data_IF_998817829294
#
_entry.id   IF_998817829294
#
_cell.length_a   1.000
_cell.length_b   1.000
_cell.length_c   1.000
_cell.angle_alpha   90.00
_cell.angle_beta   90.00
_cell.angle_gamma   90.00
#
_symmetry.space_group_name_H-M   'P 1'
#
loop_
_entity.id
_entity.type
_entity.pdbx_description
1 polymer ?
#
# COMPACT_ATOMS: atom_id res chain seq x y z
N UNK A 1 23.62 13.18 10.26
CA UNK A 1 23.86 13.84 8.88
C UNK A 1 23.37 13.36 8.09
N UNK A 2 21.74 13.85 7.42
CA UNK A 2 20.95 13.17 6.91
C UNK A 2 21.22 13.13 5.66
N UNK A 3 21.34 12.30 4.68
CA UNK A 3 21.36 12.04 3.23
C UNK A 3 20.23 12.64 2.46
N UNK A 4 20.22 13.96 2.33
CA UNK A 4 19.11 14.07 0.87
C UNK A 4 19.35 12.91 0.11
N UNK A 5 18.61 12.23 -0.19
CA UNK A 5 18.24 11.07 -1.63
C UNK A 5 18.08 12.08 -2.47
N UNK A 6 19.52 11.81 -3.18
CA UNK A 6 19.28 12.67 -4.55
C UNK A 6 18.57 12.79 -5.51
N UNK A 7 18.39 14.47 -5.71
CA UNK A 7 16.99 14.87 -6.28
C UNK A 7 16.89 13.99 -7.72
N UNK A 8 18.11 13.39 -8.46
CA UNK A 8 17.69 12.78 -9.35
C UNK A 8 16.93 10.98 -8.48
N UNK A 9 17.95 10.86 -7.79
CA UNK A 9 17.35 9.54 -7.64
C UNK A 9 15.62 9.23 -7.36
N UNK A 10 15.32 10.14 -7.26
CA UNK A 10 13.62 10.66 -6.55
C UNK A 10 13.23 11.05 -7.84
N UNK A 11 13.90 11.95 -8.93
CA UNK A 11 13.17 11.91 -10.17
C UNK A 11 13.18 10.42 -10.77
N UNK A 12 14.07 9.85 -10.69
CA UNK A 12 14.21 8.51 -11.41
C UNK A 12 12.98 7.11 -10.93
N UNK A 13 12.80 7.73 -9.83
CA UNK A 13 10.88 7.21 -9.33
C UNK A 13 10.19 7.71 -9.08
N UNK A 14 10.00 8.69 -10.08
CA UNK A 14 7.94 9.34 -10.40
C UNK A 14 7.22 8.55 -10.72
N UNK A 15 7.75 7.76 -11.32
CA UNK A 15 6.32 6.61 -11.64
C UNK A 15 6.13 5.89 -10.50
N UNK A 16 7.09 4.50 -9.87
CA UNK A 16 6.88 4.36 -8.41
C UNK A 16 5.97 5.09 -7.59
N UNK A 17 6.52 6.78 -7.54
CA UNK A 17 5.94 7.47 -6.49
C UNK A 17 5.18 7.65 -6.49
N UNK A 18 4.12 7.57 -7.99
CA UNK A 18 2.99 8.02 -8.16
C UNK A 18 1.99 6.65 -8.44
N UNK A 19 2.42 5.70 -8.14
CA UNK A 19 2.01 4.10 -8.37
C UNK A 19 1.44 3.92 -6.91
N UNK A 20 2.10 4.29 -5.84
CA UNK A 20 1.81 4.70 -4.01
C UNK A 20 0.93 5.80 -3.96
N UNK A 21 1.46 6.80 -4.35
CA UNK A 21 0.44 8.14 -4.11
C UNK A 21 -0.74 8.05 -4.33
N UNK A 22 -1.13 7.90 -6.10
CA UNK A 22 -2.08 7.00 -5.73
C UNK A 22 -3.21 6.15 -5.02
N UNK A 23 -2.70 5.21 -4.80
CA UNK A 23 -3.38 4.04 -4.12
C UNK A 23 -3.65 4.52 -2.33
N UNK A 24 -2.67 5.23 -1.78
CA UNK A 24 -2.83 6.03 -0.71
C UNK A 24 -4.30 7.29 -0.51
N UNK A 25 -3.58 7.83 -1.45
CA UNK A 25 -4.86 8.92 -1.58
C UNK A 25 -6.45 8.31 -2.11
N UNK A 26 -6.52 7.41 -3.34
CA UNK A 26 -7.83 7.22 -3.64
C UNK A 26 -7.95 5.71 -2.89
N UNK A 27 -7.73 5.05 -2.78
CA UNK A 27 -7.96 3.29 -2.02
C UNK A 27 -7.52 3.25 -0.56
N UNK A 28 -7.70 1.93 0.30
CA UNK A 28 -7.69 1.50 1.40
C UNK A 28 -5.81 2.08 1.56
N UNK A 29 -4.95 1.64 1.25
CA UNK A 29 -3.56 1.29 1.30
C UNK A 29 -3.31 0.43 2.08
N UNK A 30 -3.96 -0.75 1.98
CA UNK A 30 -3.89 -2.24 2.79
C UNK A 30 -2.83 -2.98 1.78
N UNK A 31 -2.94 -3.01 1.03
CA UNK A 31 -1.22 -3.41 0.13
C UNK A 31 -0.13 -3.28 0.50
N UNK A 32 0.28 -1.95 0.03
CA UNK A 32 1.39 -1.05 0.93
C UNK A 32 1.89 -1.00 2.31
N UNK A 33 0.71 -1.62 3.12
CA UNK A 33 1.20 -1.48 4.68
C UNK A 33 1.26 -3.34 4.74
N UNK A 34 0.76 -4.12 3.66
CA UNK A 34 0.73 -5.45 4.10
C UNK A 34 2.84 -5.91 3.40
N UNK A 35 2.95 -4.94 2.19
CA UNK A 35 4.12 -5.05 1.62
C UNK A 35 5.64 -4.40 2.33
N UNK A 36 4.92 -3.02 3.09
CA UNK A 36 6.07 -2.60 4.39
C UNK A 36 6.35 -4.27 5.34
N UNK A 37 5.30 -4.56 6.08
CA UNK A 37 5.31 -5.53 6.55
C UNK A 37 6.03 -6.81 6.69
N UNK A 38 5.39 -7.13 5.60
CA UNK A 38 6.41 -8.36 4.57
C UNK A 38 8.16 -7.82 4.62
N UNK A 39 8.39 -6.79 3.64
CA UNK A 39 9.68 -6.42 3.70
C UNK A 39 9.97 -5.88 5.09
N UNK A 40 9.56 -5.97 6.19
CA UNK A 40 10.23 -5.49 7.55
C UNK A 40 10.31 -6.80 8.16
N UNK A 41 9.66 -7.69 8.23
CA UNK A 41 10.52 -8.66 8.95
C UNK A 41 11.23 -9.81 8.11
N UNK A 42 11.13 -9.87 6.22
CA UNK A 42 11.54 -10.58 5.76
C UNK A 42 13.06 -10.04 4.61
N UNK A 43 13.00 -8.74 4.82
CA UNK A 43 14.31 -8.35 4.07
C UNK A 43 13.44 -7.34 2.70
N UNK A 44 13.92 -6.75 1.77
CA UNK A 44 13.44 -6.18 0.85
C UNK A 44 14.33 -6.70 -0.78
N UNK A 45 14.29 -6.59 -1.48
CA UNK A 45 14.70 -7.01 -2.79
C UNK A 45 15.23 -8.16 -2.50
N UNK A 46 16.54 -8.46 -1.85
CA UNK A 46 17.09 -9.41 -1.22
C UNK A 46 16.62 -10.71 -1.27
N UNK A 47 15.01 -10.61 -1.14
CA UNK A 47 14.12 -11.76 -0.44
C UNK A 47 12.95 -12.15 -1.25
N UNK A 48 12.47 -10.81 -2.31
CA UNK A 48 11.38 -10.56 -2.67
C UNK A 48 11.49 -10.37 -3.99
N UNK A 49 11.30 -10.82 -5.23
CA UNK A 49 10.44 -9.97 -6.12
C UNK A 49 9.44 -10.05 -5.84
N UNK A 50 8.44 -9.75 -7.19
CA UNK A 50 6.89 -9.02 -7.10
C UNK A 50 6.04 -10.16 -6.51
N UNK A 51 6.48 -11.45 -7.10
CA UNK A 51 5.53 -12.96 -7.42
C UNK A 51 5.68 -13.13 -5.67
N UNK A 52 7.00 -13.34 -4.85
CA UNK A 52 7.36 -13.30 -3.75
C UNK A 52 6.16 -12.31 -2.49
N UNK A 53 6.58 -11.54 -3.07
CA UNK A 53 5.89 -10.45 -2.32
C UNK A 53 4.26 -10.35 -2.78
N UNK A 54 3.97 -10.49 -3.52
CA UNK A 54 2.61 -10.96 -3.68
C UNK A 54 2.10 -11.78 -2.96
N UNK A 55 2.81 -12.98 -2.94
CA UNK A 55 2.47 -14.20 -1.92
C UNK A 55 2.16 -13.82 -0.40
N UNK A 56 3.42 -13.23 -0.11
CA UNK A 56 3.44 -12.53 1.50
C UNK A 56 2.63 -11.54 2.03
N UNK A 57 2.02 -10.81 0.67
CA UNK A 57 1.06 -9.86 1.26
C UNK A 57 -0.45 -10.99 0.96
N UNK A 58 -0.30 -11.92 0.69
CA UNK A 58 -1.83 -12.46 0.21
C UNK A 58 -1.92 -12.98 2.02
N UNK A 59 -0.86 -13.71 2.62
CA UNK A 59 -0.51 -14.59 3.66
C UNK A 59 -1.02 -13.65 4.31
N UNK A 60 -0.89 -12.15 4.59
CA UNK A 60 -1.02 -11.20 5.40
C UNK A 60 -2.08 -10.78 5.60
N UNK A 61 -3.07 -10.56 4.94
CA UNK A 61 -4.33 -9.98 4.59
C UNK A 61 -5.59 -10.36 3.86
N UNK A 62 -5.17 -11.60 2.72
CA UNK A 62 -6.24 -12.62 1.98
C UNK A 62 -6.11 -11.64 0.94
N UNK A 63 -6.70 -12.12 -0.46
CA UNK A 63 -6.65 -12.30 -1.65
C UNK A 63 -7.66 -10.68 -2.07
N UNK A 64 -8.20 -11.21 -1.22
CA UNK A 64 -9.61 -9.98 -1.76
C UNK A 64 -9.83 -8.52 -1.11
N UNK A 65 -8.46 -8.61 -0.49
CA UNK A 65 -7.94 -7.09 0.11
C UNK A 65 -6.81 -6.71 -0.22
N UNK A 66 -6.30 -7.47 -1.17
CA UNK A 66 -4.85 -6.94 -2.00
C UNK A 66 -5.78 -6.15 -3.04
N UNK A 67 -6.94 -6.47 -3.74
CA UNK A 67 -7.61 -6.12 -5.14
C UNK A 67 -8.71 -4.58 -4.64
N UNK A 68 -8.60 -4.26 -3.52
CA UNK A 68 -9.48 -3.41 -3.27
C UNK A 68 -9.60 -2.13 -3.99
N UNK A 69 -8.59 -1.90 -4.77
CA UNK A 69 -8.06 -0.54 -6.12
C UNK A 69 -8.96 -0.75 -7.06
N UNK A 70 -9.61 -2.28 -7.20
CA UNK A 70 -10.47 -1.74 -8.89
C UNK A 70 -11.59 -1.96 -8.61
N UNK A 71 -12.43 -1.34 -10.08
CA UNK A 71 -13.80 -1.26 -10.16
C UNK A 71 -13.85 -2.63 -10.40
N UNK A 72 -14.12 -3.50 -9.57
CA UNK A 72 -14.63 -4.34 -8.92
C UNK A 72 -16.10 -4.65 -9.02
N UNK A 73 -17.52 -5.26 -9.74
CA UNK A 73 -18.31 -5.14 -9.50
C UNK A 73 -19.00 -5.35 -7.68
N UNK A 74 -18.19 -6.15 -7.66
CA UNK A 74 -17.92 -6.40 -6.06
C UNK A 74 -17.58 -5.65 -4.86
N UNK A 75 -16.85 -4.70 -5.32
CA UNK A 75 -15.71 -3.18 -4.65
C UNK A 75 -17.08 -2.41 -4.37
N UNK A 76 -17.42 -2.23 -2.38
CA UNK A 76 -18.46 -1.36 -1.70
C UNK A 76 -17.67 0.05 -1.91
N UNK A 77 -16.91 0.28 -2.52
CA UNK A 77 -16.29 1.73 -2.10
C UNK A 77 -16.07 2.37 -3.94
N UNK A 78 -16.78 1.72 -4.93
CA UNK A 78 -16.12 2.42 -6.05
C UNK A 78 -15.52 3.49 -6.20
N UNK A 79 -14.36 3.77 -7.19
CA UNK A 79 -13.88 4.95 -7.42
C UNK A 79 -13.74 4.97 -9.05
N UNK A 80 -14.12 6.25 -9.93
CA UNK A 80 -13.30 6.82 -10.82
C UNK A 80 -12.32 6.53 -11.14
N UNK A 81 -11.21 6.53 -10.24
CA UNK A 81 -10.07 5.94 -10.39
C UNK A 81 -9.50 4.64 -10.31
N UNK A 82 -9.39 3.67 -11.67
CA UNK A 82 -8.99 2.70 -12.48
C UNK A 82 -7.33 2.80 -12.26
N UNK A 83 -7.29 2.28 -11.01
CA UNK A 83 -5.72 1.72 -10.66
C UNK A 83 -6.25 0.63 -10.55
N UNK A 84 -5.30 -0.01 -11.52
CA UNK A 84 -6.23 -1.43 -11.87
C UNK A 84 -6.60 -2.12 -13.27
N UNK A 85 -6.18 -1.61 -14.36
CA UNK A 85 -6.50 -2.40 -15.51
C UNK A 85 -5.07 -3.65 -15.92
N UNK A 86 -5.47 -4.40 -14.72
CA UNK A 86 -3.81 -5.48 -14.38
C UNK A 86 -3.05 -5.56 -13.58
N UNK A 87 -2.21 -6.35 -13.35
CA UNK A 87 -1.40 -6.82 -12.45
C UNK A 87 -0.98 -6.31 -10.84
N UNK A 88 -1.24 -7.03 -10.17
CA UNK A 88 -0.38 -6.04 -8.82
C UNK A 88 1.10 -5.72 -8.50
N UNK A 89 1.99 -6.38 -9.47
CA UNK A 89 2.92 -6.69 -9.83
C UNK A 89 3.70 -5.45 -10.12
N UNK A 90 3.17 -4.77 -10.78
CA UNK A 90 3.83 -3.03 -11.20
C UNK A 90 3.87 -2.34 -9.85
N UNK A 91 2.71 -2.17 -8.92
CA UNK A 91 2.65 -1.33 -7.58
C UNK A 91 3.27 -2.46 -6.47
N UNK A 92 3.51 -3.80 -6.55
CA UNK A 92 4.73 -4.43 -5.84
C UNK A 92 5.99 -4.37 -6.31
N UNK A 93 6.22 -4.86 -7.44
CA UNK A 93 7.81 -3.89 -8.07
C UNK A 93 8.23 -2.58 -7.47
N UNK A 94 7.53 -1.54 -7.64
CA UNK A 94 7.59 -0.61 -6.60
C UNK A 94 7.58 0.13 -5.65
N UNK A 95 6.90 -0.99 -4.59
CA UNK A 95 7.28 -0.79 -2.94
C UNK A 95 8.36 -1.23 -2.88
N UNK A 96 9.20 -2.50 -3.93
CA UNK A 96 10.40 -2.73 -3.09
C UNK A 96 11.36 -1.56 -3.86
N UNK A 97 11.21 -0.80 -5.26
CA UNK A 97 11.91 -0.09 -5.46
C UNK A 97 12.49 1.15 -4.56
N UNK A 98 10.71 1.67 -3.48
CA UNK A 98 10.71 2.90 -3.02
C UNK A 98 11.54 2.67 -1.86
N UNK A 99 11.38 1.07 -0.76
CA UNK A 99 11.43 0.49 -0.09
C UNK A 99 13.45 0.49 -0.04
N UNK A 100 14.09 0.26 -1.16
CA UNK A 100 15.69 0.08 -1.51
C UNK A 100 15.79 2.01 -1.61
N UNK A 101 15.10 2.84 -2.38
CA UNK A 101 15.24 4.34 -2.51
C UNK A 101 15.26 5.27 -1.10
N UNK A 102 14.20 4.95 0.15
CA UNK A 102 13.53 6.07 1.14
C UNK A 102 14.03 4.64 2.42
N UNK A 103 14.27 3.86 2.01
CA UNK A 103 14.43 2.93 3.36
C UNK A 103 13.28 2.61 4.14
N UNK A 104 13.70 2.31 5.76
CA UNK A 104 12.14 1.97 6.26
C UNK A 104 11.49 3.01 6.48
N UNK A 105 11.68 4.06 6.31
CA UNK A 105 10.29 5.37 6.58
C UNK A 105 9.64 5.25 4.85
N UNK A 106 9.96 4.22 3.97
CA UNK A 106 9.68 4.34 2.46
C UNK A 106 8.09 5.31 1.97
N UNK A 107 7.37 4.19 2.89
CA UNK A 107 5.25 4.87 2.74
C UNK A 107 5.35 6.40 3.03
N UNK A 108 5.74 7.00 3.89
CA UNK A 108 5.51 8.57 4.25
C UNK A 108 6.37 9.16 3.35
N UNK A 109 7.91 8.51 3.34
CA UNK A 109 8.51 9.76 2.46
C UNK A 109 7.95 9.79 0.62
N UNK A 110 7.87 8.58 0.18
CA UNK A 110 7.14 8.61 -0.90
C UNK A 110 5.74 9.01 -1.07
N UNK A 111 5.00 9.27 -0.29
CA UNK A 111 3.56 9.98 -0.09
C UNK A 111 4.13 11.45 0.15
N UNK A 112 4.84 11.44 0.69
CA UNK A 112 5.11 13.18 0.91
C UNK A 112 5.70 13.67 -0.69
N UNK A 113 6.33 12.89 -1.06
CA UNK A 113 6.89 13.46 -2.15
C UNK A 113 5.84 13.31 -3.40
N UNK A 114 5.17 12.22 -3.49
CA UNK A 114 3.61 12.59 -4.34
C UNK A 114 3.04 13.88 -3.67
N UNK A 115 2.65 13.93 -2.08
CA UNK A 115 1.49 14.77 -2.20
C UNK A 115 2.12 16.67 -2.50
N UNK A 116 3.73 16.59 -2.56
CA UNK A 116 4.29 17.66 -2.87
C UNK A 116 3.82 18.24 -4.22
N UNK A 117 4.13 17.10 -5.15
CA UNK A 117 4.55 17.43 -6.58
C UNK A 117 3.25 16.99 -7.29
N UNK A 118 2.19 16.19 -6.98
CA UNK A 118 1.24 15.60 -7.59
C UNK A 118 -0.19 15.15 -7.10
N UNK A 119 0.29 15.47 -5.60
CA UNK A 119 -1.17 15.31 -4.77
C UNK A 119 -2.29 16.51 -5.29
N UNK A 120 -3.90 16.18 -4.73
CA UNK A 120 -4.21 17.29 -4.86
C UNK A 120 -4.14 18.24 -4.12
N UNK A 121 -4.89 19.51 -3.90
CA UNK A 121 -4.75 21.29 -3.53
C UNK A 121 -4.79 20.51 -1.87
N UNK A 122 -5.50 19.85 -1.33
CA UNK A 122 -5.35 19.49 0.26
C UNK A 122 -3.88 19.05 0.86
N UNK A 123 -3.38 18.24 -0.27
CA UNK A 123 -2.22 17.05 -0.02
C UNK A 123 -1.16 18.35 -0.13
N UNK A 124 -1.26 19.34 -1.04
CA UNK A 124 0.09 20.21 -1.07
C UNK A 124 -0.24 21.03 -0.11
N UNK A 125 -0.73 21.67 0.84
CA UNK A 125 -1.22 22.56 1.36
C UNK A 125 0.04 22.17 2.71
N UNK A 126 0.09 20.88 3.11
CA UNK A 126 0.71 20.12 3.98
C UNK A 126 1.22 19.16 3.73
N UNK A 127 2.44 18.54 2.71
CA UNK A 127 2.20 17.46 2.08
C UNK A 127 2.63 16.01 3.07
N UNK A 128 3.43 17.20 4.15
CA UNK A 128 3.90 15.90 5.11
C UNK A 128 2.97 15.16 6.04
N UNK A 129 2.37 16.35 6.99
CA UNK A 129 1.01 15.69 7.82
C UNK A 129 -0.08 15.28 6.90
N UNK A 130 -0.39 15.32 6.17
CA UNK A 130 -1.28 14.35 5.06
C UNK A 130 -0.66 13.49 4.42
N UNK A 131 0.10 13.44 4.12
CA UNK A 131 1.27 12.06 3.83
C UNK A 131 0.95 11.31 5.18
N UNK A 132 1.57 11.79 6.67
CA UNK A 132 1.33 10.85 7.77
C UNK A 132 -0.47 10.63 7.93
N UNK A 133 -1.40 11.43 7.90
CA UNK A 133 -2.85 11.25 8.51
C UNK A 133 -2.76 10.20 7.29
N UNK A 134 -2.82 9.80 5.96
CA UNK A 134 -3.38 8.97 4.82
C UNK A 134 -2.33 7.52 5.52
N UNK A 135 -1.38 7.85 5.60
CA UNK A 135 -0.33 6.26 6.23
C UNK A 135 -1.22 5.85 7.46
N UNK A 136 -1.37 6.49 7.96
CA UNK A 136 -1.86 6.19 9.75
C UNK A 136 -3.42 5.58 9.04
N UNK A 137 -4.19 6.44 8.43
CA UNK A 137 -5.45 5.19 7.88
C UNK A 137 -5.47 4.26 6.96
N UNK A 138 -4.08 4.08 6.27
CA UNK A 138 -3.89 2.55 5.36
C UNK A 138 -3.55 1.65 6.71
N UNK A 139 -3.22 1.89 7.87
CA UNK A 139 -2.71 1.13 9.24
C UNK A 139 -3.93 0.87 9.92
N UNK A 140 -5.07 1.96 10.00
CA UNK A 140 -6.29 1.31 10.74
C UNK A 140 -7.02 0.36 9.73
N UNK A 141 -6.98 0.78 8.21
CA UNK A 141 -7.31 -0.18 7.20
C UNK A 141 -6.91 -1.69 7.28
N UNK A 142 -5.29 -1.31 7.25
CA UNK A 142 -4.56 -2.99 7.14
C UNK A 142 -5.04 -3.61 8.80
N UNK A 143 -5.29 -2.94 9.91
CA UNK A 143 -5.83 -3.20 11.09
C UNK A 143 -6.79 -4.52 11.17
N UNK A 144 -7.90 -3.50 10.73
CA UNK A 144 -9.02 -4.57 10.05
C UNK A 144 -8.71 -5.72 9.08
N UNK A 145 -8.15 -5.15 7.99
CA UNK A 145 -8.55 -6.40 7.29
C UNK A 145 -7.52 -7.74 7.57
N UNK A 146 -6.87 -7.53 8.95
CA UNK A 146 -6.38 -8.84 9.81
C UNK A 146 -6.95 -9.35 10.77
N UNK A 147 -7.86 -8.56 11.15
CA UNK A 147 -8.95 -8.96 12.13
C UNK A 147 -10.01 -9.64 11.69
N UNK A 148 -10.81 -9.39 10.37
CA UNK A 148 -11.37 -9.86 9.91
C UNK A 148 -11.25 -11.63 9.33
N UNK A 149 -9.71 -12.18 9.13
CA UNK A 149 -9.61 -13.48 9.03
C UNK A 149 -10.47 -14.22 10.85
N UNK A 150 -9.83 -13.28 11.82
CA UNK A 150 -10.32 -14.18 12.70
C UNK A 150 -11.71 -14.87 12.87
N UNK A 151 -12.77 -13.86 12.31
CA UNK A 151 -14.30 -13.61 12.32
C UNK A 151 -14.72 -14.85 11.43
N UNK A 152 -14.25 -14.94 10.26
CA UNK A 152 -14.51 -15.73 9.23
C UNK A 152 -14.07 -17.52 9.72
N UNK A 153 -13.74 -17.52 10.86
CA UNK A 153 -12.94 -18.70 11.47
C UNK A 153 -13.88 -18.95 12.25
N UNK A 154 -15.02 -17.69 12.63
CA UNK A 154 -15.76 -18.58 13.91
C UNK A 154 -17.67 -18.57 13.34
N UNK A 155 -17.54 -18.36 12.24
CA UNK A 155 -18.90 -18.73 11.03
C UNK A 155 -18.52 -19.83 10.57
N UNK A 156 -18.75 -20.75 11.30
CA UNK A 156 -20.07 -21.37 11.53
C UNK A 156 -19.62 -22.70 12.72
N UNK A 157 -19.46 -22.00 14.48
CA UNK A 157 -19.63 -22.99 15.05
C UNK A 157 -21.59 -22.97 15.68
N UNK A 158 -22.18 -21.59 15.27
CA UNK A 158 -23.52 -21.45 15.38
C UNK A 158 -24.43 -22.27 14.65
N UNK A 159 -23.82 -22.44 12.96
CA UNK A 159 -25.07 -23.22 12.65
C UNK A 159 -25.48 -24.39 12.68
N UNK A 160 -24.29 -25.02 13.85
CA UNK A 160 -24.23 -26.87 13.52
C UNK A 160 -25.41 -26.76 15.34
N UNK A 161 -26.10 -26.07 15.68
CA UNK A 161 -26.88 -26.65 16.51
C UNK A 161 -28.51 -25.81 16.54
N UNK A 162 -28.96 -26.84 15.36
CA UNK A 162 -30.28 -27.08 15.30
C UNK A 162 -31.00 -28.29 14.70
#
# INVERSE_FOLDING_TARGET
MNTMIDTNAINAHQHQIEVLGLELEHASGVRALAARQAMHVSGGRDHFDADLLLEACDALVGNDRLFESYNDEANPNPTDFVLGDGCPFMSLDAYLDLRELFGGNWLVLAMTEYAARRGSEELRDDPRGKAEELVARALEEYSKARTVEFERFLEPLEAAQV
#
